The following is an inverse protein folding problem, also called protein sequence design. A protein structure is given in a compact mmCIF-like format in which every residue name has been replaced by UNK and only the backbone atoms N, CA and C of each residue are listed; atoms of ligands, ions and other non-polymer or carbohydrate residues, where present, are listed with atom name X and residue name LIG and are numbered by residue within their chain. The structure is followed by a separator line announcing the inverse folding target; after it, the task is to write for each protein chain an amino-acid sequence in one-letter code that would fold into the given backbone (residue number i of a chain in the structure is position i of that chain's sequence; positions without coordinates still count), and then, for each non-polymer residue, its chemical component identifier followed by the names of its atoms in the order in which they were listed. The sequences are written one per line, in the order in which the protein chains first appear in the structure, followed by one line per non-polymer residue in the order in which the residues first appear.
data_IF_147336173508
#
_entry.id   IF_147336173508
#
_cell.length_a   1.000
_cell.length_b   1.000
_cell.length_c   1.000
_cell.angle_alpha   90.00
_cell.angle_beta   90.00
_cell.angle_gamma   90.00
#
_symmetry.space_group_name_H-M   'P 1'
#
loop_
_entity.id
_entity.type
_entity.pdbx_description
1 polymer ?
#
# COMPACT_ATOMS: atom_id res chain seq x y z
N UNK A 1 21.60 47.66 -42.18
CA UNK A 1 21.65 48.91 -41.13
C UNK A 1 20.17 49.41 -41.44
N UNK A 2 19.18 49.04 -40.42
CA UNK A 2 18.01 49.26 -40.00
C UNK A 2 17.82 49.67 -38.73
N UNK A 3 17.89 50.74 -38.04
CA UNK A 3 17.33 50.83 -36.37
C UNK A 3 15.86 51.08 -36.27
N UNK A 4 15.47 50.28 -35.04
CA UNK A 4 14.66 50.31 -34.72
C UNK A 4 14.19 50.23 -33.04
N UNK A 5 13.88 51.36 -32.29
CA UNK A 5 14.45 51.34 -30.72
C UNK A 5 13.12 52.49 -29.96
N UNK A 6 11.54 51.71 -29.90
CA UNK A 6 12.44 51.27 -27.97
C UNK A 6 11.13 50.83 -27.10
N UNK A 7 11.52 50.85 -26.07
CA UNK A 7 10.79 50.43 -24.79
C UNK A 7 10.70 49.18 -24.18
N UNK A 8 10.94 48.87 -23.09
CA UNK A 8 10.80 49.66 -22.04
C UNK A 8 10.72 48.32 -20.92
N UNK A 9 12.35 48.64 -19.84
CA UNK A 9 12.48 48.26 -19.01
C UNK A 9 11.36 47.70 -17.61
N UNK A 10 11.00 46.51 -17.40
CA UNK A 10 9.98 46.92 -16.47
C UNK A 10 10.91 46.25 -15.18
N UNK A 11 11.00 46.86 -13.80
CA UNK A 11 11.67 46.24 -12.74
C UNK A 11 10.64 45.79 -11.94
N UNK A 12 10.28 44.64 -12.05
CA UNK A 12 9.94 43.51 -10.82
C UNK A 12 9.87 42.23 -11.22
N UNK A 13 10.54 41.54 -12.33
CA UNK A 13 11.11 40.29 -11.84
C UNK A 13 11.74 39.72 -11.09
N UNK A 14 11.06 38.95 -9.98
CA UNK A 14 11.81 38.29 -8.56
C UNK A 14 13.01 37.64 -9.19
N UNK A 15 13.61 38.07 -8.82
CA UNK A 15 15.29 36.91 -9.17
C UNK A 15 15.20 35.95 -8.29
N UNK A 16 14.06 34.83 -8.74
CA UNK A 16 14.51 33.47 -7.61
C UNK A 16 15.68 33.37 -7.02
N UNK A 17 16.15 33.37 -5.88
CA UNK A 17 17.54 32.93 -5.31
C UNK A 17 17.52 31.00 -5.77
N UNK A 18 18.86 30.84 -6.33
CA UNK A 18 19.01 29.47 -6.51
C UNK A 18 18.86 28.77 -5.36
N UNK A 19 18.30 28.37 -4.57
CA UNK A 19 18.13 27.33 -3.83
C UNK A 19 19.01 25.94 -4.24
N UNK A 20 19.76 26.32 -3.01
CA UNK A 20 21.05 24.61 -3.24
C UNK A 20 19.66 23.58 -2.72
N UNK A 21 19.68 22.68 -4.02
CA UNK A 21 18.39 21.35 -3.54
C UNK A 21 18.81 20.77 -2.51
N UNK A 22 18.71 20.95 -1.46
CA UNK A 22 18.29 19.68 0.24
C UNK A 22 17.55 18.74 -0.41
N UNK A 23 16.98 18.58 -1.59
CA UNK A 23 15.57 18.14 -1.67
C UNK A 23 14.80 16.78 -1.39
N UNK A 24 16.40 15.68 -1.21
CA UNK A 24 16.00 14.50 -1.43
C UNK A 24 14.52 14.13 -0.63
N UNK A 25 14.66 14.49 0.55
CA UNK A 25 13.72 14.00 1.66
C UNK A 25 12.67 15.32 2.03
N UNK A 26 12.90 16.30 1.72
CA UNK A 26 11.94 16.86 2.01
C UNK A 26 11.07 17.05 1.12
N UNK A 27 11.50 17.20 -0.21
CA UNK A 27 10.52 17.08 -1.44
C UNK A 27 9.58 15.42 -1.53
N UNK A 28 10.24 14.45 -1.10
CA UNK A 28 9.74 13.26 -1.27
C UNK A 28 8.22 13.33 0.39
N UNK A 29 8.32 14.02 1.14
CA UNK A 29 7.40 14.38 2.40
C UNK A 29 6.71 15.52 1.64
N UNK A 30 7.09 16.92 1.54
CA UNK A 30 6.04 17.84 0.79
C UNK A 30 5.01 17.40 -0.19
N UNK A 31 5.45 16.80 -1.05
CA UNK A 31 4.51 16.12 -1.83
C UNK A 31 3.99 14.89 -1.78
N UNK A 32 4.55 14.47 -1.08
CA UNK A 32 3.48 12.93 -0.45
C UNK A 32 2.92 12.81 0.71
N UNK A 33 3.32 13.86 1.63
CA UNK A 33 2.42 13.21 2.93
C UNK A 33 1.14 12.42 3.01
N UNK A 34 0.21 13.00 1.62
CA UNK A 34 -1.03 11.97 1.72
C UNK A 34 -0.77 11.22 0.64
N UNK A 35 -2.02 9.99 0.53
CA UNK A 35 -1.99 9.36 -0.59
C UNK A 35 -1.70 9.98 -1.88
N UNK A 36 -1.51 10.55 -2.43
CA UNK A 36 -1.87 11.25 -3.89
C UNK A 36 -2.16 10.17 -4.89
N UNK A 37 -1.20 9.16 -4.68
CA UNK A 37 -1.56 8.15 -5.38
C UNK A 37 -1.58 6.51 -4.62
N UNK A 38 -2.84 5.78 -4.70
CA UNK A 38 -3.29 4.76 -4.87
C UNK A 38 -3.32 3.83 -5.76
N UNK A 39 -2.75 2.70 -6.01
CA UNK A 39 -2.62 1.96 -6.78
C UNK A 39 -3.11 0.23 -6.47
N UNK A 40 -3.78 0.06 -6.92
CA UNK A 40 -4.35 -1.83 -6.76
C UNK A 40 -4.64 -2.65 -8.42
N UNK A 41 -3.70 -3.23 -8.13
CA UNK A 41 -3.85 -4.51 -9.65
C UNK A 41 -4.22 -5.94 -9.19
N UNK A 42 -4.37 -6.88 -10.06
CA UNK A 42 -4.54 -8.38 -9.83
C UNK A 42 -3.30 -8.55 -10.84
N UNK A 43 -2.32 -9.83 -10.30
CA UNK A 43 -1.39 -10.45 -10.89
C UNK A 43 -1.18 -11.64 -10.89
N UNK A 44 -1.61 -12.39 -12.11
CA UNK A 44 -1.48 -13.67 -12.19
C UNK A 44 -0.15 -14.63 -12.84
N UNK A 45 0.67 -15.11 -12.46
CA UNK A 45 2.11 -16.09 -12.42
C UNK A 45 2.16 -17.69 -12.21
N UNK A 46 2.39 -17.91 -13.91
CA UNK A 46 2.79 -19.31 -13.59
C UNK A 46 3.92 -19.88 -13.54
N UNK A 47 4.77 -19.29 -14.10
CA UNK A 47 6.53 -19.00 -13.43
C UNK A 47 7.43 -18.23 -12.50
N UNK A 48 8.44 -18.42 -12.04
CA UNK A 48 9.17 -17.78 -11.70
C UNK A 48 9.24 -15.99 -12.04
N UNK A 49 8.68 -15.22 -10.91
CA UNK A 49 9.26 -13.89 -11.67
C UNK A 49 10.56 -13.51 -11.00
N UNK A 50 11.42 -12.54 -11.86
CA UNK A 50 11.78 -11.58 -11.41
C UNK A 50 12.33 -11.09 -10.16
N UNK A 51 13.03 -10.51 -9.97
CA UNK A 51 13.41 -10.01 -8.47
C UNK A 51 12.95 -8.17 -8.52
N UNK A 52 11.68 -7.95 -8.23
CA UNK A 52 11.61 -6.73 -7.81
C UNK A 52 11.96 -5.84 -6.76
N UNK A 53 12.40 -4.42 -6.78
CA UNK A 53 12.86 -3.44 -6.04
C UNK A 53 11.40 -2.84 -5.45
N UNK A 54 10.99 -2.87 -3.69
CA UNK A 54 9.59 -2.66 -3.26
C UNK A 54 10.27 -1.01 -2.81
N UNK A 55 9.62 -0.32 -3.46
CA UNK A 55 10.41 1.37 -3.50
C UNK A 55 9.02 2.31 -2.31
N UNK A 56 7.41 1.89 -1.95
CA UNK A 56 6.74 2.25 -1.47
C UNK A 56 6.15 1.08 -0.67
N UNK A 57 5.15 1.42 0.22
CA UNK A 57 4.44 0.72 0.85
C UNK A 57 3.13 -0.17 0.28
N UNK A 58 3.54 -1.55 -0.05
CA UNK A 58 3.09 -2.36 -0.65
C UNK A 58 2.28 -3.54 -0.15
N UNK A 59 0.90 -3.81 -0.06
CA UNK A 59 0.60 -4.96 0.63
C UNK A 59 0.08 -5.71 -0.71
N UNK A 60 0.49 -7.60 0.05
CA UNK A 60 -0.07 -8.23 -1.18
C UNK A 60 -0.86 -9.06 -0.69
N UNK A 61 -2.03 -9.69 -1.59
CA UNK A 61 -2.65 -10.89 -1.05
C UNK A 61 -2.58 -11.74 -1.63
N UNK A 62 -2.69 -12.74 -1.00
CA UNK A 62 -2.75 -14.23 -2.61
C UNK A 62 -4.36 -14.49 -2.03
N UNK A 63 -5.04 -14.50 -3.67
CA UNK A 63 -6.07 -14.84 -3.71
C UNK A 63 -6.39 -16.10 -3.82
N UNK A 64 -5.52 -17.06 -4.80
CA UNK A 64 -5.76 -18.57 -5.33
C UNK A 64 -4.13 -18.74 -5.56
N UNK A 65 -3.86 -20.29 -5.89
CA UNK A 65 -3.17 -20.90 -5.75
C UNK A 65 -1.87 -21.03 -4.88
N UNK A 66 -0.76 -21.57 -4.81
CA UNK A 66 0.08 -21.84 -3.69
C UNK A 66 1.84 -21.51 -4.65
N UNK A 67 2.54 -21.49 -3.50
CA UNK A 67 3.81 -20.74 -4.17
C UNK A 67 4.92 -20.15 -2.72
N UNK A 68 6.08 -20.11 -3.37
CA UNK A 68 6.50 -18.87 -2.22
C UNK A 68 6.97 -17.53 -2.41
N UNK A 69 7.46 -16.45 -1.80
CA UNK A 69 7.64 -15.90 -2.23
C UNK A 69 9.11 -15.43 -1.14
N UNK A 70 10.13 -15.09 -2.39
CA UNK A 70 11.64 -14.79 -1.57
C UNK A 70 11.50 -13.39 -1.53
N UNK A 71 11.72 -12.86 -0.42
CA UNK A 71 12.30 -11.63 0.22
C UNK A 71 13.19 -11.05 1.02
N UNK A 72 14.16 -10.47 0.55
CA UNK A 72 15.54 -10.31 1.22
C UNK A 72 16.10 -11.44 1.17
N UNK A 73 15.86 -12.45 0.23
CA UNK A 73 16.59 -13.52 0.45
C UNK A 73 15.96 -14.98 1.63
N UNK A 74 14.80 -14.62 2.22
CA UNK A 74 13.88 -15.06 2.97
C UNK A 74 12.71 -16.04 2.53
N UNK A 75 12.50 -17.43 2.78
CA UNK A 75 11.46 -17.85 2.04
C UNK A 75 10.40 -17.74 3.19
N UNK A 76 9.26 -17.63 2.38
CA UNK A 76 7.67 -17.59 2.97
C UNK A 76 6.79 -18.54 1.92
N UNK A 77 6.19 -19.43 2.72
CA UNK A 77 5.06 -19.87 2.00
C UNK A 77 3.89 -19.51 1.74
N UNK A 78 3.71 -19.57 0.76
CA UNK A 78 1.90 -18.29 -0.01
C UNK A 78 0.92 -19.76 0.02
N UNK A 79 -0.18 -19.29 0.18
CA UNK A 79 -1.02 -19.95 0.42
C UNK A 79 -2.64 -18.60 0.27
N UNK A 80 -3.99 -19.25 -0.37
CA UNK A 80 -4.94 -18.03 -0.46
C UNK A 80 -5.03 -17.71 1.41
N UNK A 81 -5.11 -16.09 1.77
CA UNK A 81 -5.35 -15.17 2.59
C UNK A 81 -4.19 -14.95 3.01
N UNK A 82 -3.12 -15.51 2.41
CA UNK A 82 -1.66 -15.06 2.91
C UNK A 82 -1.88 -13.04 2.64
N UNK A 83 -1.51 -12.48 3.96
CA UNK A 83 -1.02 -10.86 3.42
C UNK A 83 0.46 -10.38 3.98
N UNK A 84 1.18 -10.23 3.04
CA UNK A 84 2.27 -9.54 3.32
C UNK A 84 2.32 -8.09 3.29
N UNK A 85 2.82 -7.62 3.83
CA UNK A 85 2.84 -6.04 4.36
C UNK A 85 4.76 -5.70 4.33
N UNK A 86 4.60 -5.28 2.95
CA UNK A 86 6.08 -4.84 2.03
C UNK A 86 6.55 -3.14 2.16
N UNK A 87 7.18 -3.06 3.32
CA UNK A 87 7.93 -1.55 3.56
C UNK A 87 8.75 -1.17 2.61
N UNK A 88 8.93 0.20 2.38
CA UNK A 88 10.29 -0.20 1.06
C UNK A 88 11.23 -0.77 1.59
N UNK A 89 12.42 -1.02 0.83
CA UNK A 89 13.44 -1.89 0.58
C UNK A 89 13.49 -3.05 0.40
N UNK A 90 12.40 -3.60 0.68
CA UNK A 90 12.32 -4.84 0.14
C UNK A 90 12.84 -5.52 -1.00
N UNK A 91 13.53 -6.43 -1.17
CA UNK A 91 13.58 -6.83 -2.86
C UNK A 91 12.92 -8.46 -2.87
N UNK A 92 11.81 -8.58 -3.63
CA UNK A 92 11.34 -9.68 -3.31
C UNK A 92 11.23 -10.28 -4.94
N UNK A 93 10.84 -11.81 -4.85
CA UNK A 93 9.91 -12.03 -6.07
C UNK A 93 9.16 -13.51 -5.75
N UNK A 94 8.23 -13.81 -6.78
CA UNK A 94 7.20 -14.76 -6.33
C UNK A 94 7.72 -16.27 -6.89
N UNK A 95 7.71 -17.30 -6.51
CA UNK A 95 7.59 -18.59 -6.83
C UNK A 95 6.49 -19.79 -6.98
N UNK A 96 5.88 -19.47 -7.96
CA UNK A 96 4.47 -20.23 -8.07
C UNK A 96 4.88 -21.91 -7.95
N UNK A 97 3.84 -22.61 -7.27
CA UNK A 97 3.70 -23.89 -7.28
C UNK A 97 3.80 -24.42 -8.81
N UNK A 98 4.05 -25.69 -8.76
CA UNK A 98 3.49 -26.21 -10.15
C UNK A 98 2.07 -26.71 -10.36
N UNK A 99 1.64 -26.14 -11.81
CA UNK A 99 0.53 -26.37 -11.93
C UNK A 99 -1.19 -25.92 -11.27
N UNK A 100 -0.81 -24.79 -10.56
CA UNK A 100 -1.43 -23.96 -10.43
C UNK A 100 -1.13 -22.64 -10.11
N UNK A 101 -1.63 -21.49 -11.03
CA UNK A 101 -0.58 -20.22 -11.07
C UNK A 101 -1.42 -19.85 -9.99
N UNK A 102 -0.45 -18.71 -9.24
CA UNK A 102 -0.23 -18.32 -8.50
C UNK A 102 -1.18 -16.70 -8.79
N UNK A 103 -1.98 -16.35 -7.97
CA UNK A 103 -3.21 -15.03 -8.30
C UNK A 103 -3.15 -14.19 -7.17
N UNK A 104 -2.38 -12.63 -7.02
CA UNK A 104 -2.12 -11.59 -5.99
C UNK A 104 -2.71 -10.69 -6.24
N UNK A 105 -3.86 -9.74 -5.24
CA UNK A 105 -3.43 -8.57 -5.31
C UNK A 105 -2.65 -8.00 -4.64
N UNK A 106 -2.35 -6.57 -5.19
CA UNK A 106 -1.44 -5.86 -4.71
C UNK A 106 -2.15 -4.59 -4.48
N UNK A 107 -1.83 -3.50 -3.35
CA UNK A 107 -2.38 -2.89 -3.35
C UNK A 107 -1.05 -1.86 -3.14
N UNK A 108 -0.75 -0.31 -3.60
CA UNK A 108 0.62 0.36 -3.41
C UNK A 108 -0.04 1.68 -2.79
N UNK A 109 0.49 2.13 -1.91
CA UNK A 109 0.74 3.53 -1.46
C UNK A 109 2.16 4.41 -0.67
N UNK A 110 2.12 5.36 -1.09
CA UNK A 110 3.19 5.78 -0.70
C UNK A 110 3.63 5.68 0.92
N UNK A 111 4.99 5.61 0.91
CA UNK A 111 5.39 5.16 2.37
C UNK A 111 5.18 6.24 3.34
N UNK A 112 5.69 7.48 2.94
CA UNK A 112 4.90 8.48 3.72
C UNK A 112 4.11 8.18 4.77
N UNK A 113 2.54 7.82 4.03
CA UNK A 113 1.96 7.57 4.70
C UNK A 113 1.70 7.06 5.74
N UNK A 114 2.71 5.69 5.67
CA UNK A 114 2.66 5.16 6.89
C UNK A 114 3.86 5.54 7.80
N UNK A 115 4.96 6.65 7.53
CA UNK A 115 5.77 7.00 8.43
C UNK A 115 4.67 8.17 8.74
N UNK A 116 3.88 8.84 8.34
CA UNK A 116 3.37 9.61 9.14
C UNK A 116 2.06 9.15 9.97
N UNK A 117 1.52 8.38 9.97
CA UNK A 117 0.78 7.30 10.64
C UNK A 117 1.86 6.59 12.34
N UNK A 118 3.02 6.71 12.04
CA UNK A 118 3.97 6.25 12.91
C UNK A 118 4.67 7.39 13.89
N UNK A 119 5.12 8.55 13.37
CA UNK A 119 5.67 10.28 13.79
C UNK A 119 4.65 10.62 14.72
N UNK A 120 4.26 10.11 15.59
CA UNK A 120 3.72 10.56 16.75
C UNK A 120 5.10 11.87 17.64
N UNK A 121 5.34 13.29 17.14
CA UNK A 121 6.07 13.82 17.98
C UNK A 121 6.53 13.54 19.55
N UNK A 122 5.43 12.91 20.22
CA UNK A 122 6.54 12.72 21.57
C UNK A 122 6.85 11.12 21.63
N UNK A 123 6.60 10.46 20.79
CA UNK A 123 7.42 9.17 20.48
C UNK A 123 8.76 9.18 20.45
N UNK A 124 9.79 9.78 21.01
CA UNK A 124 11.24 9.73 20.81
C UNK A 124 12.13 8.32 20.38
N UNK A 125 12.09 7.61 19.31
CA UNK A 125 12.73 6.63 19.19
C UNK A 125 14.39 6.80 18.98
N UNK A 126 14.87 6.25 20.27
CA UNK A 126 16.84 6.34 20.19
C UNK A 126 16.94 5.47 18.71
N UNK A 127 16.65 4.38 18.37
CA UNK A 127 16.86 3.83 17.67
C UNK A 127 16.02 3.26 16.47
N UNK A 128 15.53 3.43 15.47
CA UNK A 128 14.53 3.03 14.98
C UNK A 128 14.90 2.07 13.87
N UNK A 129 15.28 0.44 14.14
CA UNK A 129 15.60 -0.32 13.01
C UNK A 129 14.27 -0.84 11.94
N UNK A 130 14.61 -1.01 11.05
CA UNK A 130 13.64 -1.53 9.99
C UNK A 130 13.96 -2.78 9.74
N UNK A 131 13.12 -3.82 10.44
CA UNK A 131 13.43 -4.93 10.01
C UNK A 131 13.32 -5.28 8.32
N UNK A 132 14.26 -6.22 8.12
CA UNK A 132 14.78 -6.64 6.85
C UNK A 132 13.76 -7.86 6.41
N UNK A 133 12.72 -8.84 7.17
CA UNK A 133 11.44 -9.27 7.44
C UNK A 133 10.50 -8.80 7.11
N UNK A 134 9.71 -8.49 6.35
CA UNK A 134 7.83 -7.80 5.97
C UNK A 134 7.07 -8.48 7.12
N UNK A 135 6.27 -7.89 8.13
CA UNK A 135 5.26 -8.98 8.54
C UNK A 135 4.34 -9.88 7.53
N UNK A 136 4.54 -10.83 7.44
CA UNK A 136 3.60 -11.65 6.81
C UNK A 136 2.45 -12.38 7.87
N UNK A 137 1.34 -12.39 7.66
CA UNK A 137 0.21 -13.52 8.22
C UNK A 137 -0.74 -14.40 7.27
N UNK A 138 -1.27 -15.21 7.94
CA UNK A 138 -2.33 -15.98 7.58
C UNK A 138 -3.36 -16.11 7.78
N UNK A 139 -4.65 -14.78 7.09
CA UNK A 139 -5.72 -15.03 7.55
C UNK A 139 -6.36 -15.65 7.79
N UNK A 140 -7.33 -16.15 8.86
CA UNK A 140 -8.64 -16.75 8.87
C UNK A 140 -10.01 -16.38 9.34
N UNK A 141 -11.39 -17.11 8.70
CA UNK A 141 -12.50 -16.37 9.20
C UNK A 141 -12.97 -14.88 8.49
N UNK A 142 -13.07 -14.28 9.28
CA UNK A 142 -13.38 -12.55 9.59
C UNK A 142 -12.60 -11.82 8.83
N UNK A 143 -11.03 -11.98 9.73
CA UNK A 143 -10.14 -10.94 9.27
C UNK A 143 -10.02 -11.55 7.60
N UNK A 144 -10.08 -12.56 7.09
CA UNK A 144 -9.42 -12.96 5.58
C UNK A 144 -10.66 -12.79 4.90
N UNK A 145 -12.24 -12.38 5.43
CA UNK A 145 -13.45 -11.87 4.89
C UNK A 145 -13.33 -10.35 4.46
N UNK A 146 -12.56 -9.75 5.60
CA UNK A 146 -12.27 -8.36 5.54
C UNK A 146 -11.24 -7.95 5.08
N UNK A 147 -10.28 -8.57 5.04
CA UNK A 147 -9.04 -8.10 3.65
C UNK A 147 -9.30 -8.25 2.53
N UNK A 148 -10.04 -9.43 2.09
CA UNK A 148 -10.52 -9.78 0.86
C UNK A 148 -11.77 -8.57 0.07
N UNK A 149 -12.46 -8.10 0.78
CA UNK A 149 -13.35 -7.35 0.87
C UNK A 149 -12.78 -5.88 0.48
N UNK A 150 -12.24 -5.52 1.67
CA UNK A 150 -11.21 -4.05 1.27
C UNK A 150 -10.50 -3.97 0.10
N UNK A 151 -10.00 -5.50 -0.21
CA UNK A 151 -8.73 -5.60 -1.56
C UNK A 151 -9.89 -5.40 -2.41
N UNK A 152 -11.18 -5.71 -2.50
CA UNK A 152 -12.00 -6.08 -4.04
C UNK A 152 -12.20 -4.67 -3.65
N UNK A 153 -12.83 -3.43 -3.06
CA UNK A 153 -12.87 -2.34 -2.74
C UNK A 153 -12.18 -1.54 -3.36
N UNK A 154 -10.57 -1.44 -3.21
CA UNK A 154 -9.29 -0.70 -3.27
C UNK A 154 -9.08 -1.08 -5.09
N UNK A 155 -9.42 -2.41 -5.54
CA UNK A 155 -8.94 -2.64 -6.99
C UNK A 155 -10.63 -1.53 -7.75
N UNK A 156 -12.05 -2.19 -6.93
CA UNK A 156 -12.67 -1.68 -7.83
C UNK A 156 -12.41 0.13 -8.16
N UNK A 157 -12.16 0.74 -6.79
CA UNK A 157 -12.10 2.30 -7.38
C UNK A 157 -10.97 2.91 -7.93
N UNK A 158 -9.35 1.73 -7.41
CA UNK A 158 -8.35 2.05 -8.37
C UNK A 158 -8.36 2.30 -9.74
N UNK A 159 -9.52 1.35 -10.21
CA UNK A 159 -9.85 1.23 -11.98
C UNK A 159 -10.64 2.32 -12.43
N UNK A 160 -11.46 3.03 -11.23
CA UNK A 160 -12.33 4.14 -11.57
C UNK A 160 -12.47 5.62 -12.16
N UNK A 161 -12.80 6.08 -12.18
CA UNK A 161 -12.03 7.56 -12.64
C UNK A 161 -13.26 8.32 -11.96
N UNK A 162 -13.39 8.37 -10.48
CA UNK A 162 -14.10 8.87 -9.77
C UNK A 162 -13.30 9.80 -9.54
N UNK A 163 -14.17 11.18 -8.91
CA UNK A 163 -13.31 12.69 -8.36
C UNK A 163 -13.22 12.62 -6.99
N UNK A 164 -13.65 11.42 -6.42
CA UNK A 164 -13.70 10.68 -5.07
C UNK A 164 -12.68 9.17 -4.68
N UNK A 165 -11.96 9.37 -5.85
CA UNK A 165 -11.62 7.75 -5.88
C UNK A 165 -9.99 7.78 -5.08
N UNK A 166 -9.57 8.66 -4.92
CA UNK A 166 -8.54 8.47 -4.10
C UNK A 166 -9.10 8.46 -1.97
N UNK A 167 -10.13 8.71 -2.06
CA UNK A 167 -10.67 8.92 -0.68
C UNK A 167 -11.42 7.83 -0.36
N UNK A 168 -11.93 7.41 -1.44
CA UNK A 168 -12.20 5.93 -1.26
C UNK A 168 -11.73 4.51 -1.08
N UNK A 169 -10.19 4.70 -2.48
CA UNK A 169 -9.45 4.25 -2.04
C UNK A 169 -8.76 4.34 -0.60
N UNK A 170 -8.50 5.49 0.15
CA UNK A 170 -8.09 5.55 1.02
C UNK A 170 -8.92 5.00 2.04
N UNK A 171 -10.30 4.88 2.26
CA UNK A 171 -11.34 4.18 3.40
C UNK A 171 -11.35 2.72 2.95
N UNK A 172 -10.84 2.29 1.48
CA UNK A 172 -10.89 1.01 2.40
C UNK A 172 -9.56 0.45 2.47
N UNK A 173 -8.49 1.05 2.08
CA UNK A 173 -7.11 0.90 3.00
C UNK A 173 -7.06 1.01 4.51
N UNK A 174 -7.62 1.75 5.25
CA UNK A 174 -7.87 2.31 6.67
C UNK A 174 -8.76 0.89 6.90
N UNK A 175 -9.70 0.40 6.37
CA UNK A 175 -10.18 -1.05 6.36
C UNK A 175 -9.32 -1.84 6.70
N UNK A 176 -8.80 -1.64 5.31
CA UNK A 176 -8.08 -3.06 4.91
C UNK A 176 -6.46 -3.31 6.19
N UNK A 177 -6.17 -2.23 7.09
CA UNK A 177 -5.49 -2.01 8.06
C UNK A 177 -6.13 -2.23 9.13
N UNK A 178 -7.09 -2.36 9.46
CA UNK A 178 -7.86 -2.82 10.48
C UNK A 178 -8.46 -1.54 11.27
N UNK A 179 -8.05 -0.60 11.22
CA UNK A 179 -8.13 0.61 11.88
C UNK A 179 -9.46 1.15 11.88
N UNK A 180 -10.68 0.97 10.93
CA UNK A 180 -11.89 1.65 10.88
C UNK A 180 -12.67 0.36 11.38
N UNK A 181 -12.52 -1.14 11.55
CA UNK A 181 -12.82 -2.29 12.05
C UNK A 181 -12.37 -2.29 13.64
N UNK A 182 -10.76 -1.99 14.37
CA UNK A 182 -10.82 -2.34 15.56
C UNK A 182 -12.05 -1.03 16.20
N UNK A 183 -12.15 -0.51 15.64
CA UNK A 183 -13.63 0.50 16.42
C UNK A 183 -14.31 0.41 16.65
N UNK A 184 -14.94 -0.93 15.82
CA UNK A 184 -16.58 -1.44 16.17
C UNK A 184 -16.59 -2.02 17.03
N UNK A 185 -17.31 -2.61 17.38
CA UNK A 185 -18.09 -3.19 18.46
C UNK A 185 -18.16 -4.56 18.17
N UNK A 186 -17.53 -5.93 18.61
CA UNK A 186 -16.95 -6.92 18.58
C UNK A 186 -18.46 -7.81 18.28
N UNK A 187 -19.53 -7.21 19.34
CA UNK A 187 -20.51 -7.95 17.99
C UNK A 187 -21.23 -7.30 17.34
N UNK A 188 -20.69 -6.63 16.58
CA UNK A 188 -20.98 -6.35 14.89
C UNK A 188 -20.22 -7.54 13.72
N UNK A 189 -19.47 -8.32 14.80
CA UNK A 189 -18.71 -9.38 13.96
C UNK A 189 -19.15 -11.13 14.68
N UNK A 190 -19.92 -10.94 15.42
CA UNK A 190 -20.59 -11.96 15.82
C UNK A 190 -21.37 -13.09 14.45
N UNK A 191 -21.12 -13.60 13.47
CA UNK A 191 -21.81 -14.43 12.92
C UNK A 191 -22.97 -15.19 13.93
N UNK A 192 -24.61 -14.82 13.47
CA UNK A 192 -25.24 -15.34 13.72
C UNK A 192 -25.37 -16.62 13.03
N UNK A 193 -25.35 -17.52 14.04
CA UNK A 193 -24.89 -18.79 13.08
C UNK A 193 -25.62 -19.97 14.25
N UNK A 194 -25.92 -19.49 15.50
CA UNK A 194 -26.79 -19.90 16.20
C UNK A 194 -28.20 -20.08 15.47
N UNK A 195 -28.19 -20.95 14.59
CA UNK A 195 -29.48 -21.99 14.14
C UNK A 195 -29.77 -22.88 15.27
N UNK A 196 -31.48 -22.26 15.25
CA UNK A 196 -32.30 -22.85 16.40
C UNK A 196 -32.20 -24.54 15.78
N UNK A 197 -30.91 -25.11 16.69
CA UNK A 197 -31.89 -26.71 17.13
C UNK A 197 -32.53 -26.55 18.65
N UNK A 198 -33.52 -27.82 18.50
CA UNK A 198 -34.61 -27.48 19.52
C UNK A 198 -35.95 -26.79 19.62
N UNK A 199 -36.69 -26.73 19.08
CA UNK A 199 -37.58 -28.04 20.15
C UNK A 199 -38.19 -29.32 18.56
N UNK A 200 -38.43 -30.50 19.56
CA UNK A 200 -38.86 -31.64 19.12
C UNK A 200 -40.38 -31.50 20.33
#
# INVERSE_FOLDING_TARGET
MQKDIPQSVDPDEPKTPGHAIFSGAHDYFVNNVLPDTIQAHVSRYQTPTSYANNRDQTFILVRSGKGKALINGLEYNLRPNTLINLGPFHRYRFLPSKGTPLEIAEARMNSSTYVYMIANPYLKCEQMTVPSQPPVVYLKGLSAEIANESMDGLLHEAMNDSADRIQLCFCYMMNFLGIITDQMPKAYFASSTTHSKEKK
#
